data_IF_822340200695
#
_entry.id   IF_822340200695
#
_cell.length_a   1.000
_cell.length_b   1.000
_cell.length_c   1.000
_cell.angle_alpha   90.00
_cell.angle_beta   90.00
_cell.angle_gamma   90.00
#
_symmetry.space_group_name_H-M   'P 1'
#
loop_
_entity.id
_entity.type
_entity.pdbx_description
1 polymer ?
#
# COMPACT_ATOMS: atom_id res chain seq x y z
N UNK A 1 23.16 -8.35 29.63
CA UNK A 1 21.99 -8.02 29.47
C UNK A 1 21.65 -8.75 27.98
N UNK A 2 20.66 -9.95 27.99
CA UNK A 2 20.18 -9.96 26.83
C UNK A 2 19.19 -9.07 26.02
N UNK A 3 19.39 -8.92 24.92
CA UNK A 3 18.52 -7.88 24.09
C UNK A 3 17.76 -8.91 23.09
N UNK A 4 16.60 -9.02 22.26
CA UNK A 4 15.65 -9.73 22.15
C UNK A 4 14.89 -8.24 21.35
N UNK A 5 15.03 -8.48 19.66
CA UNK A 5 14.09 -8.05 18.92
C UNK A 5 12.53 -8.26 18.82
N UNK A 6 12.38 -7.67 18.38
CA UNK A 6 10.54 -7.87 18.01
C UNK A 6 10.19 -6.98 16.36
N UNK A 7 9.04 -7.64 15.90
CA UNK A 7 8.83 -6.69 14.87
C UNK A 7 8.28 -4.95 14.75
N UNK A 8 8.42 -4.13 14.30
CA UNK A 8 8.48 -2.64 14.21
C UNK A 8 6.92 -2.19 14.21
N UNK A 9 6.61 -2.24 15.43
CA UNK A 9 4.82 -1.79 14.98
C UNK A 9 4.51 -1.00 13.67
N UNK A 10 5.29 0.26 13.57
CA UNK A 10 5.17 0.56 12.51
C UNK A 10 5.17 -0.11 10.78
N UNK A 11 5.76 -1.14 10.98
CA UNK A 11 6.12 -2.07 9.98
C UNK A 11 5.33 -2.69 9.61
N UNK A 12 4.28 -3.39 10.99
CA UNK A 12 3.52 -4.31 11.07
C UNK A 12 2.18 -3.53 10.53
N UNK A 13 2.04 -2.49 11.35
CA UNK A 13 0.74 -1.74 10.68
C UNK A 13 0.68 -1.41 9.17
N UNK A 14 1.51 -1.07 8.41
CA UNK A 14 1.86 -0.76 6.99
C UNK A 14 1.52 -1.98 6.22
N UNK A 15 1.88 -3.24 6.68
CA UNK A 15 2.03 -4.51 5.94
C UNK A 15 0.32 -4.78 5.85
N UNK A 16 -0.35 -4.51 7.21
CA UNK A 16 -1.50 -4.37 7.46
C UNK A 16 -2.25 -3.99 6.94
N UNK A 17 -2.52 -2.73 6.85
CA UNK A 17 -3.19 -1.51 6.04
C UNK A 17 -2.95 -1.51 4.52
N UNK A 18 -2.10 -2.13 3.73
CA UNK A 18 -1.95 -2.27 2.64
C UNK A 18 -2.48 -3.67 2.38
N UNK A 19 -2.41 -4.68 2.84
CA UNK A 19 -3.49 -5.74 2.47
C UNK A 19 -4.96 -5.63 2.76
N UNK A 20 -5.28 -4.41 3.71
CA UNK A 20 -6.48 -4.58 3.78
C UNK A 20 -6.80 -3.18 2.50
N UNK A 21 -5.94 -2.32 2.20
CA UNK A 21 -6.30 -1.71 0.88
C UNK A 21 -7.03 -2.69 -0.06
N UNK A 22 -5.44 -3.63 -0.54
CA UNK A 22 -6.03 -4.67 -1.61
C UNK A 22 -7.23 -5.57 -1.22
N UNK A 23 -7.25 -5.68 -0.56
CA UNK A 23 -8.50 -6.75 -0.20
C UNK A 23 -9.87 -5.70 -0.72
N UNK A 24 -9.69 -4.77 0.03
CA UNK A 24 -11.36 -3.44 -0.32
C UNK A 24 -10.84 -3.20 -1.74
N UNK A 25 -10.21 -3.17 -2.88
CA UNK A 25 -10.01 -2.78 -4.04
C UNK A 25 -10.32 -4.10 -4.72
N UNK A 26 -9.99 -5.52 -4.18
CA UNK A 26 -10.72 -6.89 -4.89
C UNK A 26 -12.08 -6.98 -4.95
N UNK A 27 -12.60 -6.72 -3.37
CA UNK A 27 -14.16 -6.84 -3.34
C UNK A 27 -14.87 -5.80 -4.01
N UNK A 28 -13.88 -4.70 -4.09
CA UNK A 28 -15.38 -3.83 -5.20
C UNK A 28 -14.81 -4.18 -6.72
N UNK A 29 -13.63 -4.30 -7.32
CA UNK A 29 -13.06 -4.89 -8.32
C UNK A 29 -14.68 -6.04 -8.64
N UNK A 30 -14.57 -7.24 -7.82
CA UNK A 30 -15.21 -8.13 -8.19
C UNK A 30 -16.82 -8.03 -7.74
N UNK A 31 -17.15 -6.93 -7.24
CA UNK A 31 -18.67 -6.48 -7.29
C UNK A 31 -18.83 -5.98 -8.50
N UNK A 32 -17.67 -4.92 -8.55
CA UNK A 32 -18.08 -4.37 -10.06
C UNK A 32 -18.37 -5.42 -11.58
N UNK A 33 -17.25 -6.35 -11.74
CA UNK A 33 -17.50 -7.21 -12.87
C UNK A 33 -18.61 -8.40 -12.77
N UNK A 34 -19.14 -8.49 -11.17
CA UNK A 34 -20.62 -9.43 -11.20
C UNK A 34 -21.67 -8.78 -11.25
N UNK A 35 -21.74 -7.56 -10.59
CA UNK A 35 -22.88 -7.15 -10.46
C UNK A 35 -23.39 -5.87 -11.43
N UNK A 36 -22.05 -4.33 -10.89
CA UNK A 36 -22.17 -3.17 -11.99
C UNK A 36 -22.09 -3.41 -13.04
N UNK A 37 -21.40 -4.13 -14.35
CA UNK A 37 -21.08 -4.24 -15.18
C UNK A 37 -22.59 -4.86 -15.95
N UNK A 38 -22.84 -6.31 -15.45
CA UNK A 38 -24.05 -6.40 -16.10
C UNK A 38 -25.29 -6.16 -16.13
N UNK A 39 -25.22 -5.29 -14.78
CA UNK A 39 -26.56 -4.46 -14.60
C UNK A 39 -26.74 -2.72 -15.85
N UNK A 40 -25.56 -2.97 -16.11
CA UNK A 40 -25.26 -1.66 -16.97
C UNK A 40 -25.49 -1.93 -18.59
N UNK A 41 -25.23 -4.04 -18.82
CA UNK A 41 -25.71 -4.40 -19.80
C UNK A 41 -26.83 -4.71 -20.05
N UNK A 42 -27.26 -4.65 -19.14
CA UNK A 42 -28.81 -5.57 -18.98
C UNK A 42 -29.73 -3.88 -19.36
N UNK A 43 -29.37 -2.95 -18.56
CA UNK A 43 -30.15 -1.99 -19.07
C UNK A 43 -29.79 -1.31 -20.57
N UNK A 44 -28.69 -1.32 -21.39
CA UNK A 44 -28.54 -0.95 -22.57
C UNK A 44 -29.12 -1.63 -23.13
N UNK A 45 -29.19 -3.13 -22.99
CA UNK A 45 -29.71 -4.00 -23.85
C UNK A 45 -31.73 -3.87 -23.79
N UNK A 46 -31.63 -3.67 -22.34
CA UNK A 46 -33.15 -3.34 -22.90
C UNK A 46 -33.85 -2.06 -23.14
N UNK A 47 -32.91 -0.93 -23.24
CA UNK A 47 -33.23 0.17 -23.81
C UNK A 47 -33.01 0.12 -25.32
N UNK A 48 -31.86 -0.55 -25.99
CA UNK A 48 -31.81 -0.90 -27.82
C UNK A 48 -33.28 -1.76 -27.91
N UNK A 49 -33.74 -2.83 -27.18
CA UNK A 49 -34.93 -3.55 -27.90
C UNK A 49 -35.70 -2.88 -27.76
N UNK A 50 -36.14 -1.57 -26.79
CA UNK A 50 -37.31 -0.96 -26.56
C UNK A 50 -37.34 0.02 -28.37
N UNK A 51 -36.25 0.69 -28.14
CA UNK A 51 -35.17 1.78 -29.66
C UNK A 51 -36.23 0.57 -30.89
N UNK A 52 -35.43 -0.53 -30.51
CA UNK A 52 -36.11 -1.28 -31.72
C UNK A 52 -37.75 -1.48 -31.92
N UNK A 53 -38.57 -1.82 -30.87
CA UNK A 53 -39.99 -1.56 -30.82
C UNK A 53 -40.48 -0.70 -31.29
N UNK A 54 -39.89 0.75 -31.06
CA UNK A 54 -40.46 1.97 -31.06
C UNK A 54 -40.32 2.14 -32.97
N UNK A 55 -39.22 1.75 -33.34
CA UNK A 55 -38.71 1.66 -35.14
C UNK A 55 -39.64 1.01 -36.08
N UNK A 56 -39.84 -0.23 -35.20
CA UNK A 56 -40.72 -1.59 -36.07
C UNK A 56 -42.33 -0.81 -35.61
N UNK A 57 -43.16 -0.21 -34.82
CA UNK A 57 -43.83 -0.03 -34.68
C UNK A 57 -44.25 1.20 -35.53
N UNK A 58 -43.51 2.54 -35.91
CA UNK A 58 -43.61 3.59 -36.85
C UNK A 58 -43.60 3.09 -38.04
N UNK A 59 -42.53 2.01 -38.59
CA UNK A 59 -42.75 1.64 -40.09
C UNK A 59 -43.78 0.94 -40.41
N UNK A 60 -44.37 -0.09 -39.44
CA UNK A 60 -45.77 -0.56 -39.52
C UNK A 60 -46.94 0.56 -39.54
N UNK A 61 -47.07 1.36 -38.74
CA UNK A 61 -47.94 2.54 -39.19
C UNK A 61 -47.57 3.38 -40.38
N UNK A 62 -46.50 3.71 -40.62
CA UNK A 62 -46.22 4.41 -41.88
C UNK A 62 -46.89 3.26 -43.54
N UNK A 63 -46.51 1.96 -43.19
CA UNK A 63 -47.31 1.47 -43.75
C UNK A 63 -48.70 0.90 -44.48
N UNK A 64 -49.04 1.02 -43.07
CA UNK A 64 -50.21 0.92 -43.24
C UNK A 64 -51.39 2.50 -43.79
N UNK A 65 -50.73 3.50 -43.34
CA UNK A 65 -50.78 4.81 -44.39
C UNK A 65 -50.80 4.69 -45.61
N UNK A 66 -49.71 4.05 -46.35
CA UNK A 66 -49.75 3.91 -47.66
C UNK A 66 -49.94 3.47 -48.28
N UNK A 67 -51.31 1.96 -47.44
CA UNK A 67 -51.78 0.94 -48.47
C UNK A 67 -53.13 1.37 -49.03
N UNK A 68 -53.32 1.41 -49.83
CA UNK A 68 -54.59 1.62 -51.11
C UNK A 68 -56.02 0.75 -50.75
N UNK A 69 -56.21 1.29 -49.67
CA UNK A 69 -57.66 0.81 -49.47
C UNK A 69 -58.00 0.40 -47.77
N UNK A 70 -56.83 1.18 -47.08
CA UNK A 70 -57.35 1.70 -45.87
C UNK A 70 -56.50 1.07 -44.53
N UNK A 71 -56.22 2.11 -43.55
CA UNK A 71 -55.50 1.07 -42.87
C UNK A 71 -55.43 -0.16 -42.07
N UNK A 72 -55.47 -1.01 -41.65
CA UNK A 72 -55.71 -1.80 -40.40
C UNK A 72 -55.78 -1.15 -39.16
N UNK A 73 -56.87 -0.84 -38.05
CA UNK A 73 -56.55 -0.22 -37.06
C UNK A 73 -55.28 -0.93 -36.17
N UNK A 74 -54.20 -0.33 -36.01
CA UNK A 74 -53.47 -0.81 -34.76
C UNK A 74 -54.27 -1.35 -33.43
N UNK A 75 -53.93 -2.70 -33.02
CA UNK A 75 -54.51 -2.64 -31.94
C UNK A 75 -53.81 -2.13 -30.69
N UNK A 76 -55.13 -1.51 -29.81
CA UNK A 76 -55.32 -1.22 -28.53
C UNK A 76 -53.65 -1.83 -27.75
N UNK A 77 -53.26 -3.11 -27.64
CA UNK A 77 -51.85 -3.52 -27.32
C UNK A 77 -50.97 -3.23 -28.03
N UNK A 78 -50.69 -3.20 -29.37
CA UNK A 78 -49.54 -2.49 -29.81
C UNK A 78 -49.36 -1.12 -29.50
N UNK A 79 -50.35 -0.11 -29.31
CA UNK A 79 -50.51 1.64 -28.83
C UNK A 79 -49.73 1.03 -27.75
N UNK A 80 -50.47 0.20 -26.78
CA UNK A 80 -49.70 0.52 -25.50
C UNK A 80 -48.22 -0.14 -25.25
N UNK A 81 -47.95 -1.20 -26.34
CA UNK A 81 -46.42 -1.69 -25.66
C UNK A 81 -45.52 -0.47 -26.86
N UNK A 82 -46.08 0.57 -27.80
CA UNK A 82 -45.22 1.27 -27.98
C UNK A 82 -45.08 2.70 -26.75
N UNK A 83 -46.32 2.68 -26.28
CA UNK A 83 -45.95 4.38 -25.51
C UNK A 83 -45.18 3.39 -24.61
N UNK A 84 -45.20 2.29 -23.47
CA UNK A 84 -44.02 1.82 -23.00
C UNK A 84 -42.68 1.94 -23.39
N UNK A 85 -42.36 1.52 -24.49
CA UNK A 85 -41.18 1.31 -25.50
C UNK A 85 -40.61 3.00 -25.62
N UNK A 86 -41.79 4.17 -25.60
CA UNK A 86 -41.39 5.02 -26.56
C UNK A 86 -40.85 6.18 -24.72
N UNK A 87 -41.52 5.51 -23.82
CA UNK A 87 -41.28 5.89 -22.13
C UNK A 87 -39.83 5.62 -21.86
N UNK A 88 -39.03 4.51 -22.49
CA UNK A 88 -37.94 3.97 -22.47
C UNK A 88 -37.47 5.03 -23.02
N UNK A 89 -37.38 4.84 -23.89
CA UNK A 89 -36.16 5.29 -24.72
C UNK A 89 -36.70 7.31 -24.75
N UNK A 90 -37.40 7.92 -24.18
CA UNK A 90 -38.04 9.18 -24.36
C UNK A 90 -36.43 9.09 -22.80
N UNK A 91 -36.33 8.17 -21.65
CA UNK A 91 -35.06 8.49 -20.79
C UNK A 91 -33.40 8.87 -21.44
N UNK A 92 -33.40 8.34 -22.90
CA UNK A 92 -32.27 8.87 -23.28
C UNK A 92 -31.27 7.65 -23.11
N UNK A 93 -30.73 7.28 -24.25
CA UNK A 93 -29.89 6.03 -24.17
C UNK A 93 -28.67 5.94 -22.97
N UNK A 94 -28.63 4.84 -21.95
CA UNK A 94 -27.72 4.84 -20.83
C UNK A 94 -26.62 4.65 -21.60
N UNK A 95 -25.23 4.54 -20.68
CA UNK A 95 -23.76 4.87 -20.82
C UNK A 95 -23.67 3.43 -21.37
N UNK A 96 -23.08 2.82 -22.00
CA UNK A 96 -22.56 1.43 -22.34
C UNK A 96 -21.25 1.35 -21.11
N UNK A 97 -21.18 -0.17 -20.68
CA UNK A 97 -19.58 -0.03 -20.04
C UNK A 97 -18.58 0.03 -21.17
N UNK A 98 -17.66 0.34 -20.94
CA UNK A 98 -16.25 0.64 -21.96
C UNK A 98 -15.84 -0.81 -21.57
N UNK A 99 -15.28 -1.22 -23.05
CA UNK A 99 -14.49 -2.27 -23.69
C UNK A 99 -13.19 -2.99 -22.38
N UNK A 100 -12.68 -1.90 -21.61
CA UNK A 100 -12.11 -1.56 -20.84
C UNK A 100 -12.52 -1.75 -19.26
N UNK A 101 -13.39 -1.86 -19.29
CA UNK A 101 -13.89 -1.90 -17.76
C UNK A 101 -14.03 -3.54 -16.96
N UNK A 102 -14.18 -4.58 -17.70
CA UNK A 102 -14.46 -5.89 -17.05
C UNK A 102 -12.69 -6.13 -17.70
N UNK A 103 -12.03 -6.17 -17.68
CA UNK A 103 -10.20 -6.30 -18.02
C UNK A 103 -9.77 -5.84 -16.66
N UNK A 104 -10.28 -4.42 -16.73
CA UNK A 104 -9.59 -3.99 -15.38
C UNK A 104 -9.57 -4.15 -13.90
N UNK A 105 -11.18 -4.76 -13.92
CA UNK A 105 -11.79 -5.10 -12.72
C UNK A 105 -11.24 -6.99 -12.24
N UNK A 106 -10.99 -7.50 -13.34
CA UNK A 106 -10.48 -8.62 -13.11
C UNK A 106 -8.78 -8.80 -13.17
N UNK A 107 -8.36 -8.04 -13.84
CA UNK A 107 -6.58 -8.08 -13.78
C UNK A 107 -5.82 -7.18 -13.19
N UNK A 108 -6.44 -5.67 -12.93
CA UNK A 108 -5.87 -4.90 -11.67
C UNK A 108 -6.83 -5.32 -10.40
N UNK A 109 -7.79 -5.15 -10.08
CA UNK A 109 -8.53 -5.57 -9.24
C UNK A 109 -8.33 -7.01 -7.99
N UNK A 110 -9.05 -7.80 -8.74
CA UNK A 110 -9.37 -9.30 -8.38
C UNK A 110 -7.93 -10.13 -8.50
N UNK A 111 -7.05 -9.92 -9.49
CA UNK A 111 -5.99 -10.68 -9.90
C UNK A 111 -4.84 -9.57 -9.03
N UNK A 112 -4.67 -8.46 -9.71
CA UNK A 112 -3.43 -7.32 -8.80
C UNK A 112 -3.62 -7.58 -7.39
N UNK A 113 -4.95 -6.95 -7.31
CA UNK A 113 -4.83 -6.90 -5.58
C UNK A 113 -5.31 -7.79 -5.00
N UNK A 114 -6.07 -9.13 -5.05
CA UNK A 114 -6.73 -9.48 -4.65
C UNK A 114 -5.45 -11.24 -4.75
N UNK A 115 -5.42 -11.39 -5.83
CA UNK A 115 -5.00 -12.80 -5.88
C UNK A 115 -3.25 -12.38 -5.39
N UNK A 116 -2.12 -11.60 -5.73
CA UNK A 116 -1.13 -10.89 -5.81
C UNK A 116 -1.08 -10.39 -4.58
N UNK A 117 -1.94 -9.16 -4.39
CA UNK A 117 -1.59 -7.77 -3.32
C UNK A 117 -1.30 -8.52 -1.84
N UNK A 118 -2.70 -9.00 -1.65
CA UNK A 118 -3.31 -9.45 -0.14
C UNK A 118 -2.33 -10.56 0.11
N UNK A 119 -1.74 -11.77 -0.24
CA UNK A 119 -1.07 -12.35 -0.05
C UNK A 119 0.77 -12.07 0.04
N UNK A 120 0.55 -10.82 -0.87
CA UNK A 120 2.29 -10.74 -0.46
C UNK A 120 2.89 -9.52 1.20
N UNK A 121 1.25 -9.06 1.13
CA UNK A 121 2.04 -8.06 2.44
C UNK A 121 1.58 -8.99 3.29
N UNK A 122 0.62 -9.89 3.50
CA UNK A 122 0.83 -10.79 4.71
C UNK A 122 2.11 -11.72 4.66
N UNK A 123 2.17 -12.10 3.38
CA UNK A 123 3.60 -12.62 3.54
C UNK A 123 4.97 -12.02 4.43
N UNK A 124 4.78 -10.85 3.75
CA UNK A 124 6.07 -9.57 4.24
C UNK A 124 5.88 -9.93 5.29
N UNK A 125 5.09 -9.26 5.94
CA UNK A 125 4.55 -9.41 7.28
C UNK A 125 4.90 -10.69 8.18
N UNK A 126 4.35 -11.99 7.57
CA UNK A 126 5.07 -12.60 8.27
C UNK A 126 6.65 -13.35 8.30
N UNK A 127 7.10 -13.33 7.43
CA UNK A 127 8.33 -13.43 7.15
C UNK A 127 9.24 -12.23 7.94
N UNK A 128 8.88 -11.86 8.01
CA UNK A 128 8.81 -10.57 9.00
C UNK A 128 8.96 -10.40 10.26
N UNK A 129 7.83 -11.00 10.94
CA UNK A 129 7.45 -11.51 12.03
C UNK A 129 8.26 -12.64 12.38
N UNK A 130 8.88 -13.58 12.12
CA UNK A 130 9.26 -14.97 11.70
C UNK A 130 11.07 -14.59 11.95
N UNK A 131 11.51 -13.91 11.73
CA UNK A 131 13.03 -13.47 11.82
C UNK A 131 13.05 -12.54 12.91
N UNK A 132 13.84 -13.20 14.16
CA UNK A 132 13.98 -12.71 15.48
C UNK A 132 15.56 -12.89 15.68
N UNK A 133 15.90 -11.52 16.09
CA UNK A 133 17.66 -11.33 16.50
C UNK A 133 17.53 -11.36 17.77
N UNK A 134 18.23 -11.81 18.36
CA UNK A 134 19.22 -11.48 19.91
C UNK A 134 20.12 -11.78 20.38
N UNK A 135 20.69 -10.91 21.05
CA UNK A 135 22.15 -11.07 21.30
C UNK A 135 22.14 -11.62 22.97
N UNK A 136 22.75 -12.20 23.30
CA UNK A 136 23.35 -13.07 24.52
C UNK A 136 23.94 -12.30 25.32
N UNK A 137 23.64 -12.49 26.96
CA UNK A 137 25.16 -11.88 27.96
C UNK A 137 26.21 -12.16 27.49
N UNK A 138 26.69 -13.47 26.81
CA UNK A 138 28.05 -14.00 26.52
C UNK A 138 28.79 -13.38 24.76
N UNK A 139 27.53 -12.58 24.54
CA UNK A 139 27.87 -11.67 23.16
C UNK A 139 27.52 -12.39 21.98
N UNK A 140 27.12 -13.92 22.10
CA UNK A 140 26.30 -14.73 20.73
C UNK A 140 25.36 -13.52 20.46
N UNK A 141 25.25 -13.76 18.75
CA UNK A 141 24.69 -13.43 18.03
C UNK A 141 23.65 -14.41 17.74
N UNK A 142 22.10 -14.33 17.86
CA UNK A 142 21.44 -15.40 17.43
C UNK A 142 20.60 -15.03 16.00
N UNK A 143 20.60 -15.02 15.02
CA UNK A 143 19.81 -14.54 13.91
C UNK A 143 19.21 -16.18 12.90
N UNK A 144 18.40 -15.77 12.44
CA UNK A 144 17.98 -16.74 11.84
C UNK A 144 18.34 -17.58 10.77
N UNK A 145 20.05 -16.69 10.47
CA UNK A 145 20.62 -18.03 9.64
C UNK A 145 21.76 -18.51 11.09
N UNK A 146 21.52 -18.59 11.96
CA UNK A 146 22.22 -19.63 12.90
C UNK A 146 22.87 -18.98 14.26
N UNK A 147 23.29 -19.06 15.09
CA UNK A 147 24.28 -18.35 16.01
C UNK A 147 25.63 -18.23 15.74
N UNK A 148 25.72 -16.83 16.00
CA UNK A 148 27.30 -16.49 16.35
C UNK A 148 28.49 -15.80 17.03
N UNK A 149 29.11 -16.79 17.73
CA UNK A 149 29.99 -16.54 19.01
C UNK A 149 30.38 -15.67 18.57
N UNK A 150 31.02 -14.38 19.64
CA UNK A 150 31.69 -12.86 19.91
C UNK A 150 32.52 -13.29 18.96
N UNK A 151 33.44 -14.52 19.15
CA UNK A 151 34.56 -14.93 18.66
C UNK A 151 34.79 -15.04 16.60
N UNK A 152 33.18 -15.08 16.63
CA UNK A 152 32.78 -15.12 15.31
C UNK A 152 32.56 -13.81 14.17
N UNK A 153 32.38 -13.21 14.82
CA UNK A 153 32.00 -11.80 14.42
C UNK A 153 33.34 -10.92 14.57
N UNK A 154 33.87 -10.54 12.92
CA UNK A 154 35.00 -10.13 12.90
C UNK A 154 35.16 -8.92 12.90
N UNK A 155 33.96 -8.23 12.04
CA UNK A 155 34.20 -6.62 12.00
C UNK A 155 32.01 -6.45 11.49
N UNK A 156 31.93 -5.13 11.98
CA UNK A 156 30.69 -4.39 11.83
C UNK A 156 30.91 -3.15 10.86
N UNK A 157 30.37 -3.26 9.82
CA UNK A 157 30.11 -2.23 8.73
C UNK A 157 28.74 -1.27 9.25
N UNK A 158 29.18 -0.08 9.65
CA UNK A 158 28.48 1.18 9.99
C UNK A 158 28.04 2.06 8.50
N UNK A 159 28.44 2.02 7.19
CA UNK A 159 28.50 3.04 7.04
C UNK A 159 26.99 3.42 6.34
N UNK A 160 25.82 2.57 6.17
CA UNK A 160 24.58 2.63 6.15
C UNK A 160 24.08 2.84 7.35
N UNK A 161 24.65 3.13 8.25
CA UNK A 161 23.71 3.17 9.67
C UNK A 161 22.98 4.50 10.17
N UNK A 162 23.74 5.63 9.56
CA UNK A 162 23.34 7.13 9.75
C UNK A 162 22.34 7.29 8.83
N UNK A 163 22.61 6.85 7.54
CA UNK A 163 21.32 7.28 6.48
C UNK A 163 20.13 6.43 6.64
N UNK A 164 20.40 4.59 6.68
CA UNK A 164 19.57 3.45 6.49
C UNK A 164 18.90 2.70 7.71
N UNK A 165 19.39 2.97 8.80
CA UNK A 165 19.28 2.47 9.91
C UNK A 165 19.76 0.84 9.37
N UNK A 166 20.37 0.47 8.68
CA UNK A 166 21.46 -0.42 8.18
C UNK A 166 22.54 -0.44 8.74
N UNK A 167 23.26 -1.98 9.62
CA UNK A 167 24.35 -2.27 9.46
C UNK A 167 24.93 -3.74 9.19
N UNK A 168 25.38 -3.92 9.02
CA UNK A 168 26.08 -5.22 8.18
C UNK A 168 27.33 -5.62 9.07
N UNK A 169 26.92 -6.97 9.63
CA UNK A 169 28.02 -7.99 10.42
C UNK A 169 28.69 -8.95 9.98
N UNK A 170 30.04 -8.87 9.65
CA UNK A 170 30.78 -9.44 9.04
C UNK A 170 31.37 -10.61 9.94
N UNK A 171 31.06 -11.62 9.50
CA UNK A 171 31.70 -13.41 10.04
C UNK A 171 33.15 -13.39 9.57
N UNK A 172 34.04 -14.34 10.72
CA UNK A 172 35.08 -14.26 10.33
C UNK A 172 35.34 -15.55 9.52
N UNK A 173 34.17 -16.05 9.01
CA UNK A 173 33.70 -17.02 7.65
C UNK A 173 33.80 -16.28 6.50
N UNK A 174 33.54 -15.03 6.62
CA UNK A 174 33.46 -14.26 5.15
C UNK A 174 31.66 -13.97 4.76
N UNK A 175 30.96 -14.80 5.96
CA UNK A 175 29.33 -14.41 5.58
C UNK A 175 28.95 -12.40 6.02
N UNK A 176 28.04 -11.79 5.59
CA UNK A 176 27.34 -10.65 6.17
C UNK A 176 26.14 -11.13 6.38
N UNK A 177 25.85 -10.24 7.33
CA UNK A 177 24.72 -10.38 8.66
C UNK A 177 24.12 -9.14 8.02
N UNK A 178 22.72 -8.81 7.53
CA UNK A 178 21.97 -7.34 7.40
C UNK A 178 21.47 -7.23 8.77
N UNK A 179 21.90 -6.24 9.91
CA UNK A 179 20.99 -5.48 10.56
C UNK A 179 20.11 -4.56 10.34
N UNK A 180 18.90 -4.84 10.64
CA UNK A 180 17.60 -3.51 9.78
C UNK A 180 16.78 -2.96 11.31
N UNK A 181 16.92 -2.12 11.80
CA UNK A 181 16.50 -1.01 12.62
C UNK A 181 15.30 -0.46 12.22
N UNK A 182 15.15 -0.45 10.77
CA UNK A 182 13.52 -0.34 10.76
C UNK A 182 12.41 -1.04 10.52
N UNK A 183 12.97 -2.52 10.26
CA UNK A 183 12.36 -3.50 10.50
C UNK A 183 12.04 -3.83 12.09
N UNK A 184 12.91 -3.97 12.52
CA UNK A 184 13.07 -4.45 13.70
C UNK A 184 13.14 -3.69 14.92
N UNK A 185 12.40 -3.84 15.85
CA UNK A 185 12.30 -3.05 17.06
C UNK A 185 13.92 -3.53 18.33
N UNK A 186 14.72 -2.43 18.61
CA UNK A 186 15.62 -2.80 19.55
C UNK A 186 16.68 -3.46 19.24
N UNK A 187 16.60 -3.44 17.60
CA UNK A 187 17.91 -3.89 16.55
C UNK A 187 19.42 -2.98 17.41
N UNK A 188 18.85 -1.52 17.21
CA UNK A 188 19.98 -0.50 17.78
C UNK A 188 20.61 -0.79 18.89
N UNK A 189 19.93 -1.83 19.97
CA UNK A 189 20.63 -2.30 21.08
C UNK A 189 21.50 -3.31 20.72
N UNK A 190 21.24 -4.16 19.42
CA UNK A 190 22.69 -5.47 19.56
C UNK A 190 23.66 -5.14 18.67
N UNK A 191 23.39 -3.62 17.36
CA UNK A 191 24.36 -3.26 16.94
C UNK A 191 25.66 -2.48 17.60
N UNK A 192 24.71 -1.35 18.40
CA UNK A 192 25.15 -0.83 19.57
C UNK A 192 26.35 -1.22 20.68
N UNK A 193 25.97 -2.83 21.04
CA UNK A 193 26.45 -3.84 22.00
C UNK A 193 27.86 -4.04 20.61
N UNK A 194 27.30 -4.27 19.28
CA UNK A 194 28.78 -5.08 18.56
C UNK A 194 29.05 -3.88 18.45
N UNK A 195 28.80 -3.05 18.14
CA UNK A 195 30.05 -1.67 17.56
C UNK A 195 30.67 -0.79 18.57
N UNK A 196 30.31 -0.76 19.48
CA UNK A 196 31.04 -0.40 20.67
C UNK A 196 31.90 -1.02 21.62
N UNK A 197 31.62 -2.24 21.00
CA UNK A 197 32.77 -3.35 21.42
C UNK A 197 34.24 -3.11 20.43
N UNK A 198 33.62 -3.14 18.77
CA UNK A 198 35.11 -2.47 17.94
C UNK A 198 35.41 -1.64 18.04
N UNK A 199 34.48 -0.87 17.46
CA UNK A 199 34.88 0.77 18.20
C UNK A 199 34.55 1.87 19.14
N UNK A 200 34.94 1.62 20.56
CA UNK A 200 34.62 2.39 21.33
C UNK A 200 34.66 3.86 21.19
N UNK A 201 35.78 4.33 20.61
CA UNK A 201 35.70 5.67 20.33
C UNK A 201 34.66 6.34 19.41
N UNK A 202 34.20 5.46 18.90
CA UNK A 202 32.93 6.34 17.42
C UNK A 202 31.66 5.39 18.09
N UNK A 203 31.44 4.10 18.53
CA UNK A 203 29.94 4.22 18.76
C UNK A 203 29.66 3.87 19.83
N UNK A 204 28.44 4.27 20.69
CA UNK A 204 28.03 4.44 22.01
C UNK A 204 26.96 2.88 22.08
N UNK A 205 27.21 2.28 23.08
CA UNK A 205 26.05 0.93 23.45
C UNK A 205 24.34 1.01 22.54
N UNK A 206 24.81 2.21 22.45
CA UNK A 206 22.62 2.66 21.42
C UNK A 206 22.98 2.98 20.20
N UNK A 207 24.17 2.74 19.43
CA UNK A 207 24.35 2.95 17.93
C UNK A 207 24.63 4.43 18.04
N UNK A 208 24.84 5.17 18.92
CA UNK A 208 24.88 6.94 18.52
C UNK A 208 26.48 6.80 17.80
N UNK A 209 26.78 8.07 16.81
CA UNK A 209 28.28 8.52 16.65
C UNK A 209 28.47 9.58 17.85
N UNK A 210 29.43 9.23 18.21
CA UNK A 210 29.84 9.86 19.21
C UNK A 210 30.19 11.21 19.12
N UNK A 211 31.22 11.12 17.89
CA UNK A 211 31.07 12.46 17.43
C UNK A 211 30.69 13.84 17.30
N UNK A 212 29.35 12.91 16.25
CA UNK A 212 28.39 13.35 15.89
C UNK A 212 27.15 14.22 17.31
N UNK A 213 27.62 13.40 18.46
CA UNK A 213 26.80 13.96 20.30
C UNK A 213 27.40 14.79 20.72
N UNK A 214 29.10 15.26 20.33
CA UNK A 214 30.21 15.73 20.81
C UNK A 214 29.41 16.89 20.31
N UNK A 215 29.92 16.96 18.93
CA UNK A 215 29.10 18.41 18.14
C UNK A 215 27.71 18.80 18.30
N UNK A 216 26.87 17.93 18.75
CA UNK A 216 25.47 18.48 18.81
C UNK A 216 25.65 19.31 20.59
N UNK A 217 26.37 18.57 21.52
CA UNK A 217 26.41 18.54 22.54
C UNK A 217 27.35 20.50 22.77
N UNK A 218 28.55 20.64 21.92
CA UNK A 218 28.96 21.62 21.88
C UNK A 218 28.31 22.60 21.20
N UNK A 219 27.22 22.71 20.06
CA UNK A 219 26.33 23.56 19.54
C UNK A 219 25.55 24.04 20.04
N UNK A 220 24.81 23.04 21.05
CA UNK A 220 23.89 23.31 22.22
C UNK A 220 24.60 24.17 23.44
N UNK A 221 25.51 23.99 23.84
CA UNK A 221 26.08 24.87 24.77
C UNK A 221 26.61 26.13 24.39
N UNK A 222 26.92 26.53 23.05
CA UNK A 222 27.52 27.75 22.30
C UNK A 222 26.12 28.45 22.30
N UNK A 223 25.00 27.54 21.69
CA UNK A 223 23.65 28.38 21.46
C UNK A 223 23.00 29.32 22.58
N UNK A 224 23.10 28.31 23.93
CA UNK A 224 23.07 28.47 25.44
C UNK A 224 23.81 29.59 25.83
N UNK A 225 24.81 29.24 25.77
CA UNK A 225 25.60 30.80 25.86
C UNK A 225 25.61 31.96 25.62
N UNK A 226 24.70 31.85 23.97
CA UNK A 226 24.41 33.13 23.51
C UNK A 226 23.36 33.86 23.55
N UNK A 227 22.12 32.64 23.91
CA UNK A 227 21.00 33.19 24.71
C UNK A 227 20.95 33.71 26.00
N UNK A 228 22.32 33.60 26.78
CA UNK A 228 22.75 34.22 28.36
C UNK A 228 23.23 35.66 28.24
N UNK A 229 23.55 35.97 26.64
CA UNK A 229 24.07 36.91 26.76
C UNK A 229 23.23 38.29 27.32
N UNK A 230 23.26 39.05 28.50
CA UNK A 230 22.34 40.02 28.29
C UNK A 230 22.75 41.26 27.54
N UNK A 231 20.95 41.37 26.80
CA UNK A 231 20.89 42.50 25.99
C UNK A 231 21.19 44.25 26.73
N UNK A 232 22.25 44.19 27.15
CA UNK A 232 23.07 45.48 27.52
C UNK A 232 22.28 46.54 26.94
N UNK A 233 21.50 47.28 27.63
CA UNK A 233 20.86 48.36 27.62
C UNK A 233 21.34 49.53 27.12
N UNK A 234 20.96 50.36 26.05
CA UNK A 234 21.29 50.95 25.40
C UNK A 234 19.80 52.05 26.10
N UNK A 235 20.20 52.76 27.22
CA UNK A 235 19.46 54.21 27.85
C UNK A 235 20.75 55.13 28.11
N UNK A 236 21.27 55.54 26.69
CA UNK A 236 21.76 56.97 27.36
C UNK A 236 20.93 57.99 26.33
N UNK A 237 20.46 58.83 27.25
CA UNK A 237 20.33 60.46 26.68
C UNK A 237 19.21 61.18 25.77
#
# INVERSE_FOLDING_TARGET
MAVHTSIQPRQKWWNIAYAGICLVLALWGAYDYWVTIPDKEATVAAYDAAAKSVEDFEAKAQASQAAPGGASPLSAEEVAAYTQAKAVVDKGRPTPPAAYDRPVQLWMYMVGCGVMGVPWFLWQWIATARRRYSLEDDGTLVAPEGRFGRTEIADIDMDKWMSKSLATVVLTDGRKLVLDDYKHRDMHLIVGAIASERYPEKWSPEARDLDRVRAEAEAADAAKAAADVPSGGGAAG
#
